data_IF_286600638966
#
_entry.id   IF_286600638966
#
_cell.length_a   1.000
_cell.length_b   1.000
_cell.length_c   1.000
_cell.angle_alpha   90.00
_cell.angle_beta   90.00
_cell.angle_gamma   90.00
#
_symmetry.space_group_name_H-M   'P 1'
#
loop_
_entity.id
_entity.type
_entity.pdbx_description
1 polymer ?
#
# COMPACT_ATOMS: atom_id res chain seq x y z
N UNK A 1 9.46 -2.18 -28.14
CA UNK A 1 8.01 -0.70 -28.27
C UNK A 1 8.93 0.49 -28.05
N UNK A 2 9.24 1.10 -26.95
CA UNK A 2 10.28 1.73 -27.00
C UNK A 2 10.64 2.88 -28.44
N UNK A 3 11.86 1.97 -28.82
CA UNK A 3 12.33 2.49 -30.03
C UNK A 3 11.49 2.26 -30.97
N UNK A 4 10.33 1.39 -31.02
CA UNK A 4 9.08 1.72 -32.36
C UNK A 4 8.20 3.07 -32.61
N UNK A 5 7.85 3.53 -30.99
CA UNK A 5 6.75 4.88 -30.32
C UNK A 5 7.90 5.79 -31.08
N UNK A 6 9.35 5.59 -30.93
CA UNK A 6 10.35 7.20 -30.96
C UNK A 6 10.36 7.08 -32.70
N UNK A 7 10.51 6.44 -33.23
CA UNK A 7 10.51 5.53 -34.62
C UNK A 7 9.25 6.33 -35.69
N UNK A 8 8.17 5.97 -34.80
CA UNK A 8 6.68 6.81 -35.51
C UNK A 8 6.52 8.47 -34.99
N UNK A 9 7.56 8.50 -34.17
CA UNK A 9 7.16 10.23 -33.91
C UNK A 9 6.22 10.24 -32.55
N UNK A 10 6.10 8.64 -32.07
CA UNK A 10 4.76 8.80 -30.94
C UNK A 10 5.51 9.37 -29.53
N UNK A 11 4.65 9.63 -28.49
CA UNK A 11 5.22 10.47 -27.08
C UNK A 11 5.17 9.35 -26.05
N UNK A 12 6.06 9.02 -25.26
CA UNK A 12 6.24 8.14 -24.73
C UNK A 12 6.33 8.39 -23.52
N UNK A 13 5.14 8.29 -22.73
CA UNK A 13 4.64 8.26 -21.38
C UNK A 13 5.50 6.95 -20.49
N UNK A 14 6.06 7.26 -19.25
CA UNK A 14 6.42 6.07 -18.30
C UNK A 14 5.32 6.28 -17.20
N UNK A 15 5.07 5.70 -16.58
CA UNK A 15 4.18 5.31 -15.18
C UNK A 15 5.18 4.41 -14.26
N UNK A 16 5.64 5.63 -12.95
CA UNK A 16 7.06 5.06 -11.88
C UNK A 16 6.23 4.56 -11.06
N UNK A 17 5.69 3.42 -11.33
CA UNK A 17 5.29 2.15 -10.45
C UNK A 17 6.05 1.41 -9.64
N UNK A 18 7.76 1.69 -10.07
CA UNK A 18 8.47 0.10 -9.47
C UNK A 18 9.74 1.41 -9.07
N UNK A 19 10.21 1.08 -7.84
CA UNK A 19 12.05 1.54 -8.22
C UNK A 19 12.83 0.49 -7.42
N UNK A 20 14.01 0.92 -7.75
CA UNK A 20 14.77 -0.19 -7.12
C UNK A 20 14.93 -0.46 -5.55
N UNK A 21 14.17 0.88 -4.55
CA UNK A 21 14.39 0.69 -3.12
C UNK A 21 13.10 -0.43 -3.32
N UNK A 22 11.90 -0.41 -3.66
CA UNK A 22 10.81 -1.36 -3.63
C UNK A 22 11.44 -2.78 -3.79
N UNK A 23 12.18 -3.36 -4.97
CA UNK A 23 13.11 -4.39 -5.19
C UNK A 23 13.89 -5.20 -4.35
N UNK A 24 14.63 -4.07 -3.64
CA UNK A 24 15.75 -4.50 -2.93
C UNK A 24 15.11 -5.52 -1.80
N UNK A 25 15.66 -6.49 -1.36
CA UNK A 25 14.83 -7.26 -0.41
C UNK A 25 13.48 -7.77 -0.34
N UNK A 26 13.27 -7.99 -1.37
CA UNK A 26 11.65 -8.15 -1.98
C UNK A 26 11.64 -9.36 -1.83
N UNK A 27 12.35 -10.51 -2.62
CA UNK A 27 12.79 -11.58 -3.13
C UNK A 27 14.16 -12.29 -2.75
N UNK A 28 14.00 -13.77 -2.55
CA UNK A 28 15.45 -14.32 -2.80
C UNK A 28 16.23 -13.64 -3.92
N UNK A 29 17.70 -13.90 -4.01
CA UNK A 29 18.70 -12.71 -4.78
C UNK A 29 18.75 -11.35 -5.30
N UNK A 30 16.97 -11.10 -4.62
CA UNK A 30 17.11 -9.30 -5.24
C UNK A 30 17.95 -8.45 -4.85
N UNK A 31 19.31 -9.01 -4.02
CA UNK A 31 20.42 -7.93 -3.24
C UNK A 31 21.51 -8.10 -4.67
N UNK A 32 21.58 -8.88 -5.17
CA UNK A 32 22.23 -9.43 -6.08
C UNK A 32 21.92 -9.03 -7.86
N UNK A 33 20.26 -8.69 -7.89
CA UNK A 33 19.56 -8.12 -8.81
C UNK A 33 19.54 -7.18 -9.05
N UNK A 34 19.56 -6.21 -8.10
CA UNK A 34 19.39 -4.32 -7.76
C UNK A 34 20.07 -4.25 -8.36
N UNK A 35 21.19 -4.11 -8.76
CA UNK A 35 22.04 -2.74 -9.51
C UNK A 35 21.55 -3.15 -11.17
N UNK A 36 21.10 -4.32 -11.46
CA UNK A 36 20.52 -4.55 -12.85
C UNK A 36 19.81 -3.97 -12.77
N UNK A 37 18.86 -4.32 -11.94
CA UNK A 37 17.23 -3.46 -11.69
C UNK A 37 17.77 -1.63 -11.97
N UNK A 38 18.19 -1.23 -10.90
CA UNK A 38 18.54 0.26 -10.87
C UNK A 38 18.88 0.74 -12.57
N UNK A 39 19.93 -0.42 -12.74
CA UNK A 39 20.18 0.66 -14.23
C UNK A 39 19.31 0.44 -15.37
N UNK A 40 18.48 -0.34 -15.19
CA UNK A 40 17.43 -0.76 -16.33
C UNK A 40 16.52 0.17 -16.18
N UNK A 41 15.64 0.70 -14.99
CA UNK A 41 15.04 1.39 -14.28
C UNK A 41 15.65 2.45 -14.85
N UNK A 42 17.02 3.23 -14.44
CA UNK A 42 17.11 4.09 -14.93
C UNK A 42 17.12 4.75 -16.34
N UNK A 43 18.10 3.61 -17.17
CA UNK A 43 17.31 3.91 -18.49
C UNK A 43 16.24 4.20 -18.97
N UNK A 44 15.10 3.50 -18.57
CA UNK A 44 13.91 3.73 -19.12
C UNK A 44 13.15 4.97 -18.39
N UNK A 45 13.13 5.48 -17.21
CA UNK A 45 12.98 6.69 -16.86
C UNK A 45 13.88 8.28 -17.66
N UNK A 46 15.05 7.84 -18.09
CA UNK A 46 15.59 8.86 -18.73
C UNK A 46 15.34 8.82 -20.45
N UNK A 47 14.79 7.75 -20.98
CA UNK A 47 14.44 7.13 -22.65
C UNK A 47 12.99 7.80 -22.86
N UNK A 48 11.75 7.97 -21.53
CA UNK A 48 10.50 8.14 -21.26
C UNK A 48 10.82 9.33 -22.25
N UNK A 49 9.73 10.13 -22.46
CA UNK A 49 9.39 11.78 -22.91
C UNK A 49 8.90 12.43 -21.48
N UNK A 50 8.07 11.68 -21.20
CA UNK A 50 7.17 11.79 -20.19
C UNK A 50 7.36 10.95 -19.09
N UNK A 51 7.25 11.70 -17.86
CA UNK A 51 6.84 10.70 -16.15
C UNK A 51 5.95 10.57 -15.72
N UNK A 52 4.82 9.75 -15.26
CA UNK A 52 3.67 9.82 -13.72
C UNK A 52 4.22 9.30 -12.68
N UNK A 53 4.56 9.84 -11.44
CA UNK A 53 4.61 9.41 -10.29
C UNK A 53 3.59 9.60 -9.84
N UNK A 54 3.21 8.29 -8.60
CA UNK A 54 1.91 7.95 -8.04
C UNK A 54 2.13 8.96 -6.71
N UNK A 55 3.17 9.71 -6.30
CA UNK A 55 3.40 10.55 -5.12
C UNK A 55 4.48 11.65 -5.11
N UNK A 56 4.69 12.95 -4.51
CA UNK A 56 5.36 13.76 -4.58
C UNK A 56 6.71 12.93 -3.95
N UNK A 57 6.97 12.41 -3.04
CA UNK A 57 8.04 11.61 -2.44
C UNK A 57 8.74 10.52 -3.81
N UNK A 58 8.13 10.13 -4.52
CA UNK A 58 8.30 8.74 -5.25
C UNK A 58 8.71 9.93 -6.78
N UNK A 59 7.92 11.26 -6.79
CA UNK A 59 8.59 12.22 -8.16
C UNK A 59 10.14 12.60 -7.23
N UNK A 60 10.33 12.71 -6.09
CA UNK A 60 11.30 13.41 -5.88
C UNK A 60 12.85 12.67 -5.73
N UNK A 61 12.66 10.92 -5.19
CA UNK A 61 13.31 9.85 -5.30
C UNK A 61 13.64 10.07 -6.83
N UNK A 62 12.88 9.62 -7.86
CA UNK A 62 13.28 9.78 -9.15
C UNK A 62 14.10 11.28 -10.07
N UNK A 63 13.52 11.87 -9.56
CA UNK A 63 14.39 12.96 -10.05
C UNK A 63 15.90 13.21 -9.23
N UNK A 64 15.61 13.06 -8.26
CA UNK A 64 17.31 12.94 -7.15
C UNK A 64 18.50 11.76 -7.70
N UNK A 65 17.36 10.79 -8.00
CA UNK A 65 18.50 9.53 -7.71
C UNK A 65 18.37 9.02 -9.37
N UNK A 66 17.46 9.25 -10.26
CA UNK A 66 17.23 7.90 -11.60
C UNK A 66 17.59 9.08 -12.46
N UNK A 67 17.53 10.46 -12.38
CA UNK A 67 17.38 11.72 -13.99
C UNK A 67 18.57 11.92 -14.04
N UNK A 68 19.09 11.74 -15.17
CA UNK A 68 20.57 12.18 -15.80
C UNK A 68 20.43 14.07 -15.72
N UNK A 69 19.15 14.26 -16.60
CA UNK A 69 18.64 15.69 -16.86
C UNK A 69 17.42 15.75 -16.02
N UNK A 70 16.99 16.97 -15.24
CA UNK A 70 15.96 17.74 -15.20
C UNK A 70 14.85 17.29 -16.29
N UNK A 71 13.81 16.43 -16.07
CA UNK A 71 12.37 16.00 -16.28
C UNK A 71 11.11 16.31 -15.87
N UNK A 72 10.18 16.76 -16.47
CA UNK A 72 8.88 17.29 -15.95
C UNK A 72 8.57 15.40 -15.41
N UNK A 73 8.21 15.57 -13.89
CA UNK A 73 7.37 14.65 -13.66
C UNK A 73 6.03 14.86 -12.80
N UNK A 74 4.90 14.62 -13.63
CA UNK A 74 3.50 14.69 -13.46
C UNK A 74 3.15 13.88 -12.20
N UNK A 75 2.47 14.45 -10.73
CA UNK A 75 2.15 13.36 -9.82
C UNK A 75 0.54 13.31 -9.85
N UNK A 76 0.32 11.87 -10.76
CA UNK A 76 -1.18 11.28 -10.20
C UNK A 76 -1.45 9.97 -9.47
N UNK A 77 -2.09 9.83 -8.82
CA UNK A 77 -1.90 9.23 -7.66
C UNK A 77 -3.01 7.80 -8.50
N UNK A 78 -2.31 6.47 -7.83
CA UNK A 78 -3.09 5.34 -8.72
C UNK A 78 -4.74 5.29 -8.61
N UNK A 79 -4.92 6.18 -7.35
CA UNK A 79 -6.36 5.63 -7.29
C UNK A 79 -7.14 4.52 -6.61
N UNK A 80 -8.44 4.67 -5.85
CA UNK A 80 -8.51 3.65 -5.60
C UNK A 80 -10.05 4.19 -5.74
N UNK A 81 -10.97 2.38 -5.95
CA UNK A 81 -12.51 2.59 -6.30
C UNK A 81 -13.09 2.55 -5.08
N UNK A 82 -13.84 4.03 -4.40
CA UNK A 82 -14.37 4.35 -3.32
C UNK A 82 -15.76 3.56 -2.92
N UNK A 83 -16.17 3.13 -4.25
CA UNK A 83 -17.42 1.78 -3.72
C UNK A 83 -17.75 0.65 -3.71
N UNK A 84 -16.30 0.39 -3.67
CA UNK A 84 -15.69 -1.27 -3.53
C UNK A 84 -15.90 -1.66 -2.21
N UNK A 85 -14.83 -0.43 -1.68
CA UNK A 85 -14.33 -1.31 -0.05
C UNK A 85 -15.39 -0.28 0.89
N UNK A 86 -16.28 0.39 0.51
CA UNK A 86 -17.44 0.96 1.49
C UNK A 86 -17.48 -0.35 2.54
N UNK A 87 -17.61 -0.23 3.47
CA UNK A 87 -18.50 -1.03 4.95
C UNK A 87 -19.70 -2.00 3.84
N UNK A 88 -19.74 -3.38 3.95
CA UNK A 88 -20.45 -4.22 3.52
C UNK A 88 -20.86 -5.09 4.43
N UNK A 89 -22.41 -5.24 5.30
CA UNK A 89 -22.45 -6.21 6.61
C UNK A 89 -22.46 -7.80 5.72
N UNK A 90 -23.24 -7.60 4.35
CA UNK A 90 -23.33 -8.81 4.08
C UNK A 90 -21.74 -9.89 3.99
N UNK A 91 -20.96 -8.91 3.09
CA UNK A 91 -19.77 -9.28 2.75
C UNK A 91 -18.94 -9.31 4.53
N UNK A 92 -19.13 -9.00 5.28
CA UNK A 92 -18.49 -9.16 6.70
C UNK A 92 -19.29 -10.30 6.83
N UNK A 93 -20.69 -10.95 7.22
CA UNK A 93 -21.08 -11.57 7.88
C UNK A 93 -20.26 -13.08 6.84
N UNK A 94 -20.37 -13.05 5.71
CA UNK A 94 -19.51 -13.78 4.77
C UNK A 94 -18.22 -14.10 5.10
N UNK A 95 -17.05 -13.61 5.06
CA UNK A 95 -16.17 -13.01 5.68
C UNK A 95 -16.22 -13.82 7.27
N UNK A 96 -16.72 -13.14 8.28
CA UNK A 96 -17.20 -14.50 9.47
C UNK A 96 -17.41 -15.75 9.61
N UNK A 97 -18.20 -15.72 8.74
CA UNK A 97 -18.40 -17.34 8.90
C UNK A 97 -17.71 -18.43 8.07
N UNK A 98 -17.00 -17.89 7.31
CA UNK A 98 -15.73 -18.36 6.76
C UNK A 98 -14.44 -18.63 7.34
N UNK A 99 -14.40 -17.87 8.49
CA UNK A 99 -13.35 -17.90 9.38
C UNK A 99 -13.46 -18.39 10.92
N UNK A 100 -14.29 -18.60 11.19
CA UNK A 100 -15.54 -18.97 12.09
C UNK A 100 -14.98 -19.89 13.25
N UNK A 101 -14.00 -20.67 12.12
CA UNK A 101 -13.11 -22.15 12.35
C UNK A 101 -11.63 -21.52 12.79
N UNK A 102 -11.08 -20.29 12.13
CA UNK A 102 -9.64 -20.28 12.29
C UNK A 102 -9.10 -19.08 12.61
N UNK A 103 -10.53 -17.95 13.59
CA UNK A 103 -10.05 -17.03 14.47
C UNK A 103 -11.01 -17.17 15.29
N UNK A 104 -10.51 -16.64 16.40
CA UNK A 104 -11.73 -16.31 17.79
C UNK A 104 -12.54 -14.70 16.96
N UNK A 105 -13.20 -15.26 16.79
CA UNK A 105 -14.30 -14.00 16.44
C UNK A 105 -14.86 -13.02 17.49
N UNK A 106 -14.46 -13.19 18.83
CA UNK A 106 -14.69 -12.89 20.09
C UNK A 106 -13.63 -11.06 20.08
N UNK A 107 -12.27 -11.82 19.08
CA UNK A 107 -11.22 -10.91 19.70
C UNK A 107 -11.44 -9.77 19.03
N UNK A 108 -10.91 -8.46 18.87
CA UNK A 108 -10.56 -7.63 18.26
C UNK A 108 -9.57 -7.93 16.77
N UNK A 109 -10.55 -7.67 15.59
CA UNK A 109 -9.91 -7.55 14.20
C UNK A 109 -8.84 -6.86 13.73
N UNK A 110 -7.48 -7.22 13.62
CA UNK A 110 -6.60 -6.25 13.15
C UNK A 110 -6.11 -6.66 11.55
N UNK A 111 -6.02 -6.06 10.82
CA UNK A 111 -5.57 -6.50 9.22
C UNK A 111 -4.65 -5.87 8.64
N UNK A 112 -3.99 -6.31 7.93
CA UNK A 112 -3.07 -5.86 6.64
C UNK A 112 -2.81 -6.72 5.01
N UNK A 113 -2.57 -6.13 4.19
CA UNK A 113 -3.18 -6.60 3.17
C UNK A 113 -1.54 -5.81 2.07
N UNK A 114 -1.14 -7.00 1.62
CA UNK A 114 0.25 -6.78 0.67
C UNK A 114 0.96 -8.19 0.51
N UNK A 115 1.67 -8.04 -0.40
CA UNK A 115 3.17 -9.04 -0.56
C UNK A 115 3.54 -9.41 1.19
N UNK A 116 4.02 -10.28 1.02
CA UNK A 116 4.60 -10.63 2.98
C UNK A 116 6.24 -10.25 2.88
N UNK A 117 6.91 -9.07 2.06
CA UNK A 117 8.19 -9.12 2.07
C UNK A 117 8.31 -8.36 3.32
N UNK A 118 9.54 -8.29 3.67
CA UNK A 118 10.74 -8.05 4.42
C UNK A 118 10.10 -6.52 4.80
N UNK A 119 10.25 -5.82 3.64
CA UNK A 119 10.42 -4.45 3.17
C UNK A 119 8.36 -4.28 3.90
N UNK A 120 7.70 -4.30 3.67
CA UNK A 120 6.43 -4.38 4.11
C UNK A 120 6.35 -4.54 5.50
N UNK A 121 7.50 -5.01 6.27
CA UNK A 121 7.22 -5.48 8.04
C UNK A 121 6.89 -6.37 8.93
N UNK A 122 6.78 -7.60 7.71
CA UNK A 122 6.56 -8.78 8.51
C UNK A 122 6.96 -9.34 9.93
N UNK A 123 8.01 -8.98 10.12
CA UNK A 123 8.92 -9.15 10.81
C UNK A 123 8.18 -8.22 12.28
N UNK A 124 8.12 -7.20 12.24
CA UNK A 124 7.16 -6.33 12.93
C UNK A 124 6.06 -6.28 13.13
N UNK A 125 5.41 -6.71 12.11
CA UNK A 125 3.69 -7.05 11.98
C UNK A 125 3.41 -8.35 13.07
N UNK A 126 4.54 -9.48 13.46
CA UNK A 126 4.42 -10.86 13.96
C UNK A 126 4.90 -10.39 15.56
N UNK A 127 5.93 -9.49 15.54
CA UNK A 127 6.36 -8.76 16.59
C UNK A 127 5.11 -8.28 17.82
N UNK A 128 4.32 -7.37 17.29
CA UNK A 128 3.00 -6.23 17.50
C UNK A 128 1.93 -7.44 17.62
N UNK A 129 1.90 -8.57 17.07
CA UNK A 129 0.55 -9.93 17.21
C UNK A 129 1.15 -10.23 18.19
N UNK A 130 2.18 -10.86 18.79
CA UNK A 130 3.18 -11.28 19.64
C UNK A 130 2.56 -10.24 20.95
N UNK A 131 2.62 -9.29 21.08
CA UNK A 131 2.80 -8.16 22.16
C UNK A 131 1.23 -7.76 22.71
N UNK A 132 0.24 -8.39 21.61
CA UNK A 132 -1.41 -7.60 21.46
C UNK A 132 -1.85 -9.03 21.49
N UNK A 133 -1.60 -10.20 22.16
CA UNK A 133 -2.21 -11.33 22.03
C UNK A 133 -3.71 -11.53 22.59
N UNK A 134 -4.19 -10.22 22.81
CA UNK A 134 -5.73 -10.31 23.23
C UNK A 134 -6.24 -10.17 21.83
N UNK A 135 -5.84 -9.36 20.65
CA UNK A 135 -6.52 -9.09 19.62
C UNK A 135 -6.00 -10.54 18.51
N UNK A 136 -6.59 -10.33 17.33
CA UNK A 136 -6.33 -11.31 16.13
C UNK A 136 -5.70 -10.43 14.93
N UNK A 137 -4.99 -11.17 14.80
CA UNK A 137 -4.28 -10.75 13.26
C UNK A 137 -4.16 -11.47 12.03
N UNK A 138 -4.73 -10.64 11.14
CA UNK A 138 -5.02 -11.48 9.33
C UNK A 138 -4.30 -10.53 8.85
N UNK A 139 -2.88 -11.61 7.88
CA UNK A 139 -2.24 -10.72 6.95
C UNK A 139 -2.75 -11.13 6.02
N UNK A 140 -3.41 -10.66 4.65
CA UNK A 140 -3.73 -10.77 3.45
C UNK A 140 -2.51 -10.29 2.42
N UNK A 141 -1.98 -11.67 1.39
CA UNK A 141 -1.43 -11.73 0.47
C UNK A 141 -0.90 -12.54 -0.24
N UNK A 142 -0.64 -13.02 -1.39
CA UNK A 142 -0.26 -14.03 -2.47
C UNK A 142 0.45 -14.98 -1.59
N UNK A 143 0.26 -16.35 -1.11
CA UNK A 143 1.10 -17.71 -1.39
C UNK A 143 1.48 -17.74 -2.74
N UNK A 144 1.49 -17.31 -3.26
CA UNK A 144 2.10 -18.23 -4.88
C UNK A 144 3.25 -17.39 -5.05
N UNK A 145 3.85 -16.63 -4.10
CA UNK A 145 5.69 -15.85 -4.19
C UNK A 145 6.41 -16.67 -3.22
N UNK A 146 5.54 -17.67 -2.36
CA UNK A 146 6.03 -18.31 -1.42
C UNK A 146 7.78 -18.33 -1.27
N UNK A 147 7.95 -19.54 -2.42
CA UNK A 147 9.07 -20.15 -2.69
C UNK A 147 9.83 -19.10 -2.61
N UNK A 148 9.85 -17.74 -3.38
CA UNK A 148 10.68 -16.44 -3.82
C UNK A 148 11.16 -15.87 -2.21
N UNK A 149 10.16 -16.09 -1.20
CA UNK A 149 10.28 -15.39 -0.18
C UNK A 149 11.77 -16.22 0.53
N UNK A 150 12.89 -15.10 1.14
CA UNK A 150 13.77 -15.59 1.77
C UNK A 150 13.42 -16.26 3.31
N UNK A 151 14.54 -17.51 3.47
CA UNK A 151 14.11 -18.55 4.35
C UNK A 151 13.21 -17.86 5.40
N UNK A 152 13.47 -16.62 5.86
CA UNK A 152 13.39 -16.80 7.45
C UNK A 152 11.88 -15.74 7.57
N UNK A 153 11.67 -15.63 6.36
CA UNK A 153 10.31 -15.13 5.98
C UNK A 153 9.45 -16.26 5.71
N UNK A 154 9.52 -16.84 5.00
CA UNK A 154 9.17 -18.61 4.72
C UNK A 154 8.74 -19.01 6.51
N UNK A 155 9.78 -19.32 6.68
CA UNK A 155 9.48 -19.71 8.63
C UNK A 155 8.63 -19.12 9.29
N UNK A 156 8.77 -17.73 9.29
CA UNK A 156 7.47 -17.11 9.91
C UNK A 156 5.68 -17.38 9.37
N UNK A 157 5.73 -17.39 7.87
CA UNK A 157 4.47 -17.87 7.40
C UNK A 157 4.26 -18.79 7.79
N UNK A 158 5.04 -20.23 7.91
CA UNK A 158 4.70 -21.74 8.09
C UNK A 158 4.76 -21.68 9.80
N UNK A 159 5.31 -20.38 10.82
CA UNK A 159 5.03 -21.10 12.18
C UNK A 159 4.50 -19.64 12.65
N UNK A 160 3.27 -18.93 12.70
CA UNK A 160 3.01 -17.63 13.07
C UNK A 160 2.44 -17.82 14.10
N UNK A 161 2.48 -16.61 15.34
CA UNK A 161 1.87 -17.04 16.61
C UNK A 161 0.90 -16.79 16.45
N UNK A 162 0.05 -17.73 17.62
CA UNK A 162 -1.38 -18.49 17.73
C UNK A 162 -2.51 -17.51 17.12
N UNK A 163 -2.01 -15.94 17.48
CA UNK A 163 -3.12 -15.20 17.16
C UNK A 163 -2.89 -14.06 15.92
N UNK A 164 -2.00 -14.79 15.09
CA UNK A 164 -1.76 -14.30 13.55
C UNK A 164 -2.00 -15.86 12.52
N UNK A 165 -2.69 -14.89 11.53
CA UNK A 165 -2.95 -15.84 10.31
C UNK A 165 -3.13 -15.47 8.87
N UNK A 166 -1.98 -15.92 8.44
CA UNK A 166 -1.78 -16.24 6.53
C UNK A 166 -3.00 -16.15 5.98
N UNK A 167 -4.07 -15.60 5.28
CA UNK A 167 -5.22 -16.48 4.70
C UNK A 167 -4.37 -16.35 3.18
N UNK A 168 -3.44 -15.94 2.73
CA UNK A 168 -2.73 -15.81 1.40
C UNK A 168 -3.59 -15.19 0.56
N UNK A 169 -3.99 -15.85 -0.57
CA UNK A 169 -4.70 -14.84 -1.35
C UNK A 169 -6.32 -15.28 -1.19
N UNK A 170 -7.11 -14.05 -1.21
CA UNK A 170 -8.39 -14.77 -0.90
C UNK A 170 -9.43 -13.92 -1.84
N UNK A 171 -10.45 -14.54 -2.40
CA UNK A 171 -11.46 -13.59 -3.25
C UNK A 171 -11.75 -12.04 -2.41
N UNK A 172 -11.82 -11.69 -3.07
CA UNK A 172 -12.23 -10.20 -3.16
C UNK A 172 -13.12 -10.32 -2.39
N UNK A 173 -14.53 -10.55 -2.21
CA UNK A 173 -15.56 -10.18 -1.12
C UNK A 173 -14.94 -10.36 0.00
N UNK A 174 -14.33 -11.32 0.47
CA UNK A 174 -14.07 -11.89 1.74
C UNK A 174 -12.66 -10.83 1.75
N UNK A 175 -12.07 -10.25 1.15
CA UNK A 175 -11.04 -9.15 1.54
C UNK A 175 -12.22 -8.34 1.99
N UNK A 176 -12.68 -7.46 1.38
CA UNK A 176 -14.06 -6.30 1.56
C UNK A 176 -14.99 -6.88 3.19
N UNK A 177 -14.74 -8.33 2.80
CA UNK A 177 -15.63 -8.11 4.12
C UNK A 177 -14.53 -8.56 5.32
N UNK A 178 -13.72 -8.91 5.37
CA UNK A 178 -12.23 -8.35 6.41
C UNK A 178 -12.18 -6.95 6.91
N UNK A 179 -12.18 -5.98 5.77
CA UNK A 179 -12.31 -4.76 5.54
C UNK A 179 -13.45 -3.91 6.54
N UNK A 180 -14.54 -4.52 6.20
CA UNK A 180 -15.88 -4.24 7.12
C UNK A 180 -15.92 -4.73 8.91
N UNK A 181 -14.85 -5.90 8.95
CA UNK A 181 -15.19 -6.47 9.95
C UNK A 181 -14.07 -6.18 10.83
N UNK A 182 -13.09 -5.83 10.56
CA UNK A 182 -11.91 -5.17 11.31
C UNK A 182 -11.87 -3.81 12.34
N UNK A 183 -10.86 -3.94 13.05
CA UNK A 183 -11.31 -2.53 14.20
C UNK A 183 -10.07 -1.43 13.71
N UNK A 184 -9.14 -2.11 12.94
CA UNK A 184 -7.74 -1.03 12.54
C UNK A 184 -7.25 -1.62 11.33
N UNK A 185 -7.22 -1.45 10.25
CA UNK A 185 -5.47 -1.70 9.14
C UNK A 185 -4.32 -1.13 9.61
N UNK A 186 -2.90 -1.99 9.82
CA UNK A 186 -2.16 -1.87 10.25
C UNK A 186 -1.46 -1.85 9.10
N UNK A 187 -0.08 -0.71 8.77
CA UNK A 187 0.34 -0.85 7.94
C UNK A 187 2.24 -0.80 8.19
N UNK A 188 2.71 -1.41 8.36
CA UNK A 188 3.68 -1.27 8.70
C UNK A 188 5.73 -1.35 7.61
N UNK A 189 5.44 -1.13 6.69
CA UNK A 189 5.83 -0.78 5.10
C UNK A 189 6.93 0.09 5.78
N UNK A 190 8.26 -0.31 5.35
CA UNK A 190 9.19 0.68 5.28
C UNK A 190 9.66 1.55 4.37
N UNK A 191 9.40 0.95 3.38
CA UNK A 191 9.58 1.89 1.64
C UNK A 191 7.95 1.42 0.99
N UNK A 192 7.34 2.55 0.22
CA UNK A 192 6.15 2.64 -0.80
C UNK A 192 6.43 3.42 -1.69
N UNK A 193 5.54 3.49 -2.80
CA UNK A 193 5.56 4.32 -3.87
C UNK A 193 3.85 5.28 -4.03
N UNK A 194 3.25 4.73 -2.93
CA UNK A 194 2.14 5.42 -3.03
C UNK A 194 1.27 4.67 -1.25
N UNK A 195 0.93 3.65 -1.48
CA UNK A 195 0.32 2.59 -0.89
C UNK A 195 -1.04 2.23 -1.01
N UNK A 196 -1.31 1.38 -2.27
CA UNK A 196 -2.89 1.40 -2.94
C UNK A 196 -3.84 0.95 -2.08
N UNK A 197 -3.58 0.05 -0.87
CA UNK A 197 -4.01 -0.90 -0.22
C UNK A 197 -4.66 -0.05 1.06
N UNK A 198 -3.51 1.07 1.32
CA UNK A 198 -4.02 2.66 2.39
C UNK A 198 -5.32 3.35 1.93
N UNK A 199 -5.33 3.60 0.71
CA UNK A 199 -6.50 3.88 -0.19
C UNK A 199 -7.81 3.37 0.09
N UNK A 200 -7.52 1.80 0.12
CA UNK A 200 -8.45 0.63 0.11
C UNK A 200 -9.09 1.32 1.69
N UNK A 201 -8.02 1.03 2.39
CA UNK A 201 -8.35 1.28 4.22
C UNK A 201 -9.34 2.56 4.39
N UNK A 202 -8.60 3.47 3.59
CA UNK A 202 -9.42 5.14 4.08
C UNK A 202 -10.70 4.77 3.40
N UNK A 203 -10.92 4.12 2.24
CA UNK A 203 -12.16 3.99 1.26
C UNK A 203 -12.99 3.14 2.31
N UNK A 204 -12.71 2.30 3.08
CA UNK A 204 -13.40 1.69 4.10
C UNK A 204 -13.50 2.12 5.69
N UNK A 205 -13.48 3.37 5.46
CA UNK A 205 -13.45 3.96 6.86
C UNK A 205 -12.84 3.42 8.28
N UNK A 206 -11.88 3.09 7.69
CA UNK A 206 -11.50 1.63 8.29
C UNK A 206 -9.81 2.87 9.11
N UNK A 207 -9.95 2.58 10.63
CA UNK A 207 -8.59 3.22 11.37
C UNK A 207 -7.15 2.68 11.26
N UNK A 208 -6.66 4.12 10.46
CA UNK A 208 -5.58 3.21 9.98
C UNK A 208 -4.29 3.70 10.73
N UNK A 209 -3.42 2.71 10.96
CA UNK A 209 -2.07 3.02 11.69
C UNK A 209 -0.76 2.44 10.64
N UNK A 210 0.15 3.35 10.47
CA UNK A 210 1.04 3.18 9.60
C UNK A 210 2.57 3.39 10.34
N UNK A 211 3.24 3.11 9.00
CA UNK A 211 4.61 3.98 9.75
C UNK A 211 5.28 4.70 9.22
N UNK A 212 5.46 5.70 10.44
CA UNK A 212 6.10 6.77 9.88
C UNK A 212 6.77 6.99 8.61
N UNK A 213 6.73 7.68 7.60
CA UNK A 213 7.47 7.00 6.39
C UNK A 213 7.76 8.44 5.71
N UNK A 214 8.72 8.99 4.92
CA UNK A 214 8.33 10.04 4.19
C UNK A 214 6.86 9.96 2.93
N UNK A 215 6.92 8.32 2.18
CA UNK A 215 5.93 8.84 1.08
C UNK A 215 4.63 8.97 1.87
N UNK A 216 4.01 9.63 3.05
CA UNK A 216 2.73 9.69 3.82
C UNK A 216 2.95 11.03 4.19
N UNK A 217 4.07 11.78 4.05
CA UNK A 217 3.91 13.10 4.74
C UNK A 217 3.44 14.26 4.09
N UNK A 218 3.21 13.69 2.63
CA UNK A 218 2.09 15.12 2.23
C UNK A 218 0.42 14.85 2.22
N UNK A 219 -0.14 13.88 2.80
CA UNK A 219 -0.84 13.62 1.95
C UNK A 219 -2.03 12.70 4.06
N UNK A 220 -1.11 12.46 4.76
CA UNK A 220 -1.29 11.81 6.05
C UNK A 220 -0.86 12.65 6.77
N UNK A 221 -1.72 12.85 7.59
CA UNK A 221 -1.56 13.78 8.95
C UNK A 221 -1.72 12.76 10.37
N UNK A 222 -1.04 12.72 11.54
CA UNK A 222 -1.29 11.89 12.60
C UNK A 222 -1.64 12.02 13.44
N UNK A 223 -2.96 11.49 14.00
CA UNK A 223 -3.83 12.22 14.92
C UNK A 223 -5.30 12.76 14.06
N UNK A 224 -5.09 12.97 12.38
CA UNK A 224 -6.51 13.65 12.07
C UNK A 224 -6.53 12.80 10.66
N UNK A 225 -5.86 12.28 10.01
CA UNK A 225 -5.99 10.72 9.18
C UNK A 225 -5.77 9.42 9.05
N UNK A 226 -4.74 9.63 9.98
CA UNK A 226 -4.09 8.43 10.57
C UNK A 226 -3.40 8.44 11.78
N UNK A 227 -2.67 7.46 11.98
CA UNK A 227 -2.18 7.38 13.67
C UNK A 227 -0.96 6.80 13.45
N UNK A 228 0.30 7.39 13.11
CA UNK A 228 1.67 7.02 12.52
C UNK A 228 2.84 6.50 13.94
N UNK A 229 3.26 5.40 13.75
CA UNK A 229 4.01 4.95 14.50
C UNK A 229 5.68 4.75 13.64
N UNK A 230 6.53 4.51 14.80
CA UNK A 230 8.18 4.57 14.77
C UNK A 230 8.67 3.07 15.12
N UNK A 231 7.87 2.76 16.51
CA UNK A 231 8.14 1.33 17.03
C UNK A 231 7.22 0.37 16.82
N UNK A 232 7.71 -0.67 17.69
CA UNK A 232 6.38 -1.71 17.52
C UNK A 232 5.65 -0.89 19.04
N UNK A 233 6.36 -1.15 19.90
CA UNK A 233 6.05 -0.84 20.84
C UNK A 233 4.55 0.62 20.59
N UNK A 234 4.90 1.98 19.90
CA UNK A 234 3.98 2.96 19.45
C UNK A 234 3.05 1.80 18.79
N UNK A 235 3.50 1.23 17.89
CA UNK A 235 2.01 0.07 17.17
C UNK A 235 1.57 -0.12 17.73
N UNK A 236 1.67 -1.01 19.34
CA UNK A 236 0.92 -1.63 19.95
C UNK A 236 -0.22 -0.42 20.62
N UNK A 237 0.71 0.16 20.95
CA UNK A 237 -0.56 2.07 21.76
C UNK A 237 -1.32 2.27 20.83
N UNK A 238 -0.92 2.32 19.81
CA UNK A 238 -2.07 2.96 19.03
C UNK A 238 -2.89 2.08 18.62
N UNK A 239 -2.68 0.90 18.25
CA UNK A 239 -3.63 -0.30 18.15
C UNK A 239 -4.22 -0.03 19.56
N UNK A 240 -3.93 -0.27 20.99
CA UNK A 240 -4.86 -0.51 21.70
C UNK A 240 -5.43 0.84 21.87
N UNK A 241 -5.30 2.17 21.91
CA UNK A 241 -5.99 3.17 21.81
C UNK A 241 -7.32 2.84 21.14
N UNK A 242 -7.28 2.59 20.14
CA UNK A 242 -8.22 2.77 18.99
C UNK A 242 -9.11 1.39 19.44
N UNK A 243 -8.71 0.39 19.72
CA UNK A 243 -9.48 -0.85 20.23
C UNK A 243 -10.51 -1.04 21.44
N UNK A 244 -10.09 0.11 22.38
CA UNK A 244 -10.31 0.16 24.01
C UNK A 244 -11.01 1.53 24.01
N UNK A 245 -11.03 2.15 22.12
CA UNK A 245 -11.84 3.48 22.13
C UNK A 245 -11.44 4.70 23.30
N UNK A 246 -10.15 4.61 23.14
CA UNK A 246 -9.77 5.59 23.92
C UNK A 246 -9.13 6.72 23.25
N UNK A 247 -9.48 7.05 21.77
CA UNK A 247 -9.18 7.87 20.91
C UNK A 247 -10.34 8.72 20.93
N UNK A 248 -10.27 9.65 21.50
CA UNK A 248 -11.15 11.24 21.15
C UNK A 248 -11.59 11.39 19.85
N UNK A 249 -12.55 11.61 19.16
CA UNK A 249 -12.99 11.86 17.66
C UNK A 249 -12.85 11.04 16.48
N UNK A 250 -12.41 9.21 16.76
CA UNK A 250 -12.00 8.51 16.35
C UNK A 250 -12.74 8.32 14.93
N UNK A 251 -14.33 8.37 14.99
CA UNK A 251 -15.07 9.24 13.57
C UNK A 251 -14.74 10.03 12.33
N UNK A 252 -14.57 10.87 13.13
CA UNK A 252 -13.97 12.65 12.57
C UNK A 252 -12.60 12.28 11.69
N UNK A 253 -11.62 11.53 12.70
CA UNK A 253 -10.14 10.83 12.00
C UNK A 253 -10.68 10.19 10.54
N UNK A 254 -11.36 9.34 10.55
CA UNK A 254 -11.91 8.17 9.70
C UNK A 254 -12.37 8.88 8.69
N UNK A 255 -13.25 9.63 8.74
CA UNK A 255 -14.38 10.67 7.72
C UNK A 255 -13.56 11.80 7.18
N UNK A 256 -12.54 12.02 7.71
CA UNK A 256 -11.21 13.18 7.16
C UNK A 256 -10.43 12.34 6.18
N UNK A 257 -9.82 11.22 6.75
CA UNK A 257 -9.24 10.28 5.75
C UNK A 257 -10.22 9.73 4.90
N UNK A 258 -11.26 9.28 4.75
CA UNK A 258 -12.22 8.75 3.84
C UNK A 258 -12.39 10.31 2.59
N UNK A 259 -12.12 11.54 2.91
CA UNK A 259 -12.42 12.10 2.16
C UNK A 259 -10.89 12.23 1.16
N UNK A 260 -10.04 11.65 2.01
CA UNK A 260 -8.60 11.71 1.09
C UNK A 260 -8.78 10.99 -0.16
N UNK A 261 -9.15 9.97 -0.20
CA UNK A 261 -9.81 8.03 -0.86
C UNK A 261 -10.55 8.81 -1.66
N UNK A 262 -11.80 10.06 -1.63
CA UNK A 262 -12.22 10.16 -2.68
C UNK A 262 -11.78 11.52 -3.54
N UNK A 263 -10.88 12.01 -3.09
CA UNK A 263 -10.13 12.66 -3.89
C UNK A 263 -9.77 12.21 -4.53
N UNK A 264 -8.77 11.52 -4.49
CA UNK A 264 -8.30 9.76 -4.93
C UNK A 264 -8.57 8.57 -6.05
N UNK A 265 -10.21 8.99 -6.19
CA UNK A 265 -11.26 8.19 -6.55
C UNK A 265 -11.03 7.71 -7.57
N UNK A 266 -10.78 6.77 -8.68
CA UNK A 266 -10.66 6.35 -9.85
C UNK A 266 -11.01 7.31 -11.40
N UNK A 267 -12.63 7.53 -10.86
CA UNK A 267 -13.16 8.94 -11.93
C UNK A 267 -12.55 9.70 -11.66
N UNK A 268 -11.98 10.46 -10.65
CA UNK A 268 -11.16 11.84 -10.41
C UNK A 268 -9.83 11.49 -10.86
N UNK A 269 -9.10 10.27 -10.75
CA UNK A 269 -8.21 10.13 -11.31
C UNK A 269 -8.18 10.08 -12.71
N UNK A 270 -9.06 9.54 -13.17
CA UNK A 270 -9.37 9.21 -15.00
C UNK A 270 -9.22 10.25 -15.52
N UNK A 271 -9.94 11.55 -14.79
CA UNK A 271 -9.91 12.72 -15.06
C UNK A 271 -8.52 13.23 -15.64
N UNK A 272 -7.55 13.68 -14.19
CA UNK A 272 -6.56 14.49 -14.86
C UNK A 272 -5.46 13.21 -15.94
N UNK A 273 -5.94 12.03 -15.47
CA UNK A 273 -4.56 11.24 -16.62
C UNK A 273 -5.42 11.94 -17.82
N UNK A 274 -6.72 11.88 -17.92
CA UNK A 274 -7.26 12.47 -19.65
C UNK A 274 -6.54 14.03 -19.64
N UNK A 275 -6.68 14.39 -18.94
CA UNK A 275 -5.95 16.19 -19.08
C UNK A 275 -4.65 16.40 -19.37
N UNK A 276 -3.65 15.13 -19.06
CA UNK A 276 -2.59 15.24 -18.91
C UNK A 276 -2.38 14.90 -20.60
N UNK A 277 -2.98 14.02 -20.63
CA UNK A 277 -2.88 13.32 -22.27
C UNK A 277 -3.03 14.27 -23.33
N UNK A 278 -4.01 14.87 -22.92
CA UNK A 278 -4.53 15.80 -24.13
C UNK A 278 -3.43 17.21 -23.74
N UNK A 279 -2.69 17.39 -22.77
CA UNK A 279 -1.74 18.52 -22.87
C UNK A 279 -0.67 17.97 -23.33
N UNK A 280 -0.06 16.81 -23.74
CA UNK A 280 1.00 16.27 -24.22
C UNK A 280 0.60 16.43 -25.99
N UNK A 281 -0.36 16.04 -26.39
CA UNK A 281 -0.44 15.90 -27.66
C UNK A 281 -0.97 17.42 -27.89
N UNK A 282 -1.21 18.05 -27.52
CA UNK A 282 -1.55 19.69 -28.23
C UNK A 282 0.04 20.25 -27.78
N UNK A 283 0.66 20.27 -26.76
CA UNK A 283 2.28 20.58 -27.11
C UNK A 283 3.00 19.97 -28.33
N UNK A 284 2.78 18.16 -28.88
CA UNK A 284 3.41 18.05 -29.83
C UNK A 284 2.92 18.49 -31.58
N UNK A 285 1.77 19.11 -30.96
CA UNK A 285 1.06 19.64 -32.68
C UNK A 285 0.92 21.24 -32.85
N UNK A 286 2.27 21.73 -32.17
CA UNK A 286 1.97 23.10 -32.28
C UNK A 286 3.90 23.00 -32.42
#
# INVERSE_FOLDING_TARGET
MLKQAKKKGKPVIYHTHTTYEDFRGSIKGSYVLSPIIKFWTKKLYNEADYLISPSEYTKNLIKSKYLEKDKEIRVISNGVNINKFNKNEVLKEKFLNEYKLVYDINKPLIITAGLPFERKGIKDFVKVAQECSDYQFLWFGSSSVKSMLPDKIQKIIENPPKNLIFPGYVDKDILIGAFSAAKAFLFMTYEENEGIVVLEALSAKLPLVVRDIPVYEDWLEDGKTCFKARTNEEFCQKIRNIVENNVENLDEITETAYNIAVERDLLNIGKKYKEYYEHILNQKNR
#
